data_IF_260690586924
#
_entry.id   IF_260690586924
#
_cell.length_a   1.000
_cell.length_b   1.000
_cell.length_c   1.000
_cell.angle_alpha   90.00
_cell.angle_beta   90.00
_cell.angle_gamma   90.00
#
_symmetry.space_group_name_H-M   'P 1'
#
loop_
_entity.id
_entity.type
_entity.pdbx_description
1 polymer ?
#
# COMPACT_ATOMS: atom_id res chain seq x y z
N UNK A 1 -4.40 35.33 37.46
CA UNK A 1 -3.69 34.84 36.07
C UNK A 1 -2.68 33.97 35.54
N UNK A 2 -1.61 33.17 36.32
CA UNK A 2 -0.62 32.70 36.53
C UNK A 2 -1.35 31.35 36.29
N UNK A 3 -2.30 30.96 36.92
CA UNK A 3 -2.72 29.59 36.64
C UNK A 3 -3.50 29.12 35.25
N UNK A 4 -3.63 29.92 34.61
CA UNK A 4 -4.20 29.49 33.23
C UNK A 4 -3.30 28.81 32.37
N UNK A 5 -1.83 29.70 32.50
CA UNK A 5 -0.72 29.03 31.91
C UNK A 5 0.03 27.42 31.72
N UNK A 6 -0.53 26.79 33.04
CA UNK A 6 -0.07 25.76 33.49
C UNK A 6 -1.13 24.32 32.81
N UNK A 7 -2.23 24.50 32.40
CA UNK A 7 -3.12 23.85 32.04
C UNK A 7 -2.74 23.41 30.29
N UNK A 8 -2.70 24.38 29.82
CA UNK A 8 -2.36 25.04 28.25
C UNK A 8 -1.23 23.47 27.72
N UNK A 9 -0.11 23.50 28.72
CA UNK A 9 1.12 22.75 28.68
C UNK A 9 0.89 21.27 28.84
N UNK A 10 0.09 20.75 29.39
CA UNK A 10 -0.26 19.32 29.49
C UNK A 10 -0.93 18.86 28.45
N UNK A 11 -1.63 19.33 27.07
CA UNK A 11 -2.10 18.50 26.67
C UNK A 11 -0.84 18.21 24.91
N UNK A 12 -0.04 18.55 24.80
CA UNK A 12 1.04 18.25 23.96
C UNK A 12 1.49 16.72 23.94
N UNK A 13 1.31 16.06 24.60
CA UNK A 13 1.26 14.72 24.89
C UNK A 13 0.66 13.84 24.26
N UNK A 14 -0.29 13.76 22.74
CA UNK A 14 -1.05 13.09 22.17
C UNK A 14 -0.03 12.48 21.10
N UNK A 15 0.74 11.55 21.68
CA UNK A 15 1.06 10.43 20.44
C UNK A 15 1.61 10.37 19.20
N UNK A 16 2.62 10.46 18.90
CA UNK A 16 2.75 9.49 17.51
C UNK A 16 2.88 8.38 17.44
N UNK A 17 1.65 7.56 17.51
CA UNK A 17 1.31 6.06 17.38
C UNK A 17 1.30 6.20 15.53
N UNK A 18 1.48 6.92 14.85
CA UNK A 18 1.47 7.15 13.67
C UNK A 18 2.60 6.92 13.26
N UNK A 19 2.92 5.67 12.49
CA UNK A 19 3.89 5.27 11.72
C UNK A 19 4.30 3.77 11.49
N UNK A 20 3.30 2.86 12.07
CA UNK A 20 3.50 1.22 11.05
C UNK A 20 2.02 0.63 10.58
N UNK A 21 1.12 1.73 10.96
CA UNK A 21 -0.49 1.77 10.08
C UNK A 21 -0.27 1.68 8.76
N UNK A 22 0.64 2.65 8.36
CA UNK A 22 0.50 3.04 6.74
C UNK A 22 1.00 2.11 5.84
N UNK A 23 2.00 1.07 6.09
CA UNK A 23 2.95 0.31 5.44
C UNK A 23 1.51 -0.94 5.07
N UNK A 24 1.23 -1.63 5.86
CA UNK A 24 0.30 -2.97 5.85
C UNK A 24 -0.71 -2.36 4.91
N UNK A 25 -1.44 -1.32 5.29
CA UNK A 25 -2.94 -0.90 4.13
C UNK A 25 -2.68 -1.26 2.88
N UNK A 26 -1.54 -0.75 1.91
CA UNK A 26 -1.47 -0.75 0.88
C UNK A 26 -1.29 -1.81 0.01
N UNK A 27 -0.89 -2.56 1.05
CA UNK A 27 -0.76 -4.57 -0.01
C UNK A 27 -1.93 -4.57 -0.66
N UNK A 28 -3.10 -4.35 -0.23
CA UNK A 28 -4.49 -5.17 -0.33
C UNK A 28 -4.46 -4.70 -1.44
N UNK A 29 -4.51 -3.35 -1.97
CA UNK A 29 -4.84 -2.45 -3.33
C UNK A 29 -3.99 -2.56 -4.12
N UNK A 30 -2.46 -2.92 -3.51
CA UNK A 30 -1.71 -3.49 -4.67
C UNK A 30 -2.01 -4.75 -5.43
N UNK A 31 -2.55 -5.84 -4.45
CA UNK A 31 -2.87 -6.84 -4.90
C UNK A 31 -4.07 -6.78 -5.92
N UNK A 32 -5.09 -5.95 -5.57
CA UNK A 32 -5.98 -5.54 -6.37
C UNK A 32 -5.59 -5.23 -8.04
N UNK A 33 -4.48 -4.60 -8.20
CA UNK A 33 -4.01 -3.61 -8.99
C UNK A 33 -3.49 -4.57 -9.74
N UNK A 34 -2.79 -5.01 -9.34
CA UNK A 34 -1.60 -6.49 -9.92
C UNK A 34 -2.51 -7.56 -10.53
N UNK A 35 -3.84 -7.89 -9.81
CA UNK A 35 -4.11 -8.90 -10.25
C UNK A 35 -5.73 -8.27 -11.79
N UNK A 36 -6.15 -6.75 -12.11
CA UNK A 36 -6.66 -6.16 -12.92
C UNK A 36 -5.43 -5.70 -14.27
N UNK A 37 -4.03 -5.52 -13.82
CA UNK A 37 -3.20 -5.67 -15.02
C UNK A 37 -2.68 -6.75 -15.29
N UNK A 38 -3.41 -7.68 -14.88
CA UNK A 38 -3.05 -9.35 -15.71
C UNK A 38 -1.04 -9.95 -14.79
N UNK A 39 -0.58 -8.98 -13.96
CA UNK A 39 1.01 -9.87 -13.23
C UNK A 39 0.43 -10.65 -11.82
N UNK A 40 0.01 -11.83 -12.48
CA UNK A 40 0.02 -13.13 -11.54
C UNK A 40 0.98 -12.99 -10.31
N UNK A 41 2.46 -12.67 -11.19
CA UNK A 41 3.46 -13.15 -9.95
C UNK A 41 3.47 -12.12 -8.99
N UNK A 42 3.46 -10.92 -9.15
CA UNK A 42 3.08 -9.98 -8.30
C UNK A 42 2.14 -9.51 -7.78
N UNK A 43 0.81 -10.15 -8.15
CA UNK A 43 -0.52 -10.16 -7.38
C UNK A 43 0.12 -11.21 -6.39
N UNK A 44 -0.47 -12.64 -6.55
CA UNK A 44 0.34 -13.80 -6.09
C UNK A 44 1.33 -13.45 -4.61
N UNK A 45 2.50 -12.61 -4.88
CA UNK A 45 3.40 -12.29 -4.03
C UNK A 45 2.49 -11.13 -3.29
N UNK A 46 1.96 -10.15 -3.63
CA UNK A 46 0.88 -9.32 -2.51
C UNK A 46 0.05 -10.17 -1.72
N UNK A 47 -0.64 -11.32 -2.23
CA UNK A 47 -1.23 -12.03 -1.48
C UNK A 47 -0.78 -13.00 -0.40
N UNK A 48 0.68 -13.41 -0.59
CA UNK A 48 1.24 -13.83 0.27
C UNK A 48 2.00 -13.26 1.68
N UNK A 49 2.00 -11.91 1.06
CA UNK A 49 1.87 -10.65 2.02
C UNK A 49 0.59 -10.81 3.11
N UNK A 50 0.02 -10.05 2.69
CA UNK A 50 -1.60 -10.27 3.15
C UNK A 50 -1.68 -11.81 3.91
N UNK A 51 -1.50 -12.86 3.86
CA UNK A 51 -1.97 -14.02 4.74
C UNK A 51 -0.46 -13.90 5.86
N UNK A 52 0.54 -13.74 5.32
CA UNK A 52 1.49 -13.93 6.58
C UNK A 52 1.48 -12.58 7.68
N UNK A 53 0.51 -11.32 6.90
CA UNK A 53 -0.03 -10.52 8.30
C UNK A 53 -1.21 -10.48 8.85
N UNK A 54 -2.03 -11.53 8.59
CA UNK A 54 -3.40 -12.21 8.95
C UNK A 54 -4.51 -11.10 8.47
N UNK A 55 -4.10 -10.68 7.27
CA UNK A 55 -5.56 -9.70 6.82
C UNK A 55 -6.33 -10.38 5.85
N UNK A 56 -5.88 -11.38 5.74
CA UNK A 56 -7.13 -12.10 4.50
C UNK A 56 -8.66 -11.86 4.99
N UNK A 57 -8.93 -12.07 6.47
CA UNK A 57 -10.42 -12.00 6.60
C UNK A 57 -10.50 -10.24 7.40
N UNK A 58 -9.77 -9.67 7.10
CA UNK A 58 -10.08 -8.16 6.99
C UNK A 58 -11.36 -7.14 5.67
N UNK A 59 -11.81 -7.07 6.24
CA UNK A 59 -12.73 -6.45 5.54
C UNK A 59 -12.39 -5.49 4.92
N UNK A 60 -11.38 -4.79 5.23
CA UNK A 60 -10.92 -3.50 4.75
C UNK A 60 -10.31 -3.52 3.74
N UNK A 61 -9.47 -4.69 4.07
CA UNK A 61 -8.47 -5.30 2.56
C UNK A 61 -9.24 -5.73 1.27
N UNK A 62 -10.22 -6.36 2.24
CA UNK A 62 -11.33 -6.99 0.58
C UNK A 62 -11.80 -5.67 -0.10
N UNK A 63 -12.26 -4.58 0.60
CA UNK A 63 -12.47 -3.55 0.23
C UNK A 63 -11.47 -2.34 -1.13
N UNK A 64 -10.11 -2.72 -0.36
CA UNK A 64 -8.98 -2.20 -0.56
C UNK A 64 -8.52 -2.77 -2.33
N UNK A 65 -8.39 -4.08 -2.15
CA UNK A 65 -8.47 -4.95 -3.11
C UNK A 65 -9.26 -4.42 -4.30
N UNK A 66 -10.83 -4.28 -3.98
CA UNK A 66 -11.55 -3.85 -4.82
C UNK A 66 -11.50 -2.55 -5.57
N UNK A 67 -10.99 -1.97 -4.62
CA UNK A 67 -10.43 -0.24 -4.96
C UNK A 67 -8.66 -0.25 -6.26
N UNK A 68 -8.25 -1.21 -5.41
CA UNK A 68 -7.14 -1.19 -6.57
C UNK A 68 -7.09 -2.04 -8.33
N UNK A 69 -8.09 -2.90 -7.86
CA UNK A 69 -8.32 -3.13 -9.31
C UNK A 69 -9.27 -1.96 -10.19
N UNK A 70 -10.10 -1.56 -9.53
CA UNK A 70 -10.58 -0.20 -9.83
C UNK A 70 -9.79 0.78 -10.66
N UNK A 71 -9.04 0.93 -9.95
CA UNK A 71 -7.55 2.02 -10.05
C UNK A 71 -7.13 1.48 -11.38
N UNK A 72 -6.59 0.13 -11.83
CA UNK A 72 -5.83 -0.37 -12.48
C UNK A 72 -6.83 -0.35 -14.37
N UNK A 73 -8.33 -1.09 -13.81
CA UNK A 73 -9.18 -0.68 -15.13
C UNK A 73 -9.70 0.74 -15.21
N UNK A 74 -9.96 1.55 -14.17
CA UNK A 74 -9.79 3.21 -14.85
C UNK A 74 -8.45 3.44 -15.44
N UNK A 75 -7.53 3.23 -15.29
CA UNK A 75 -5.91 3.98 -15.72
C UNK A 75 -5.77 3.24 -17.20
N UNK A 76 -5.95 1.68 -17.50
CA UNK A 76 -5.97 1.46 -18.74
C UNK A 76 -7.22 1.54 -19.73
N UNK A 77 -8.64 2.08 -19.11
CA UNK A 77 -9.53 2.93 -20.11
C UNK A 77 -8.91 4.18 -20.11
N UNK A 78 -8.70 5.05 -19.54
CA UNK A 78 -8.08 6.75 -19.61
C UNK A 78 -7.04 7.15 -19.64
N UNK A 79 -6.29 6.31 -19.77
CA UNK A 79 -4.71 6.70 -19.84
C UNK A 79 -3.90 7.58 -18.51
N UNK A 80 -4.77 7.85 -17.71
CA UNK A 80 -4.81 8.75 -16.25
C UNK A 80 -5.53 8.00 -15.22
N UNK A 81 -5.18 8.49 -14.04
CA UNK A 81 -6.29 8.58 -12.86
C UNK A 81 -6.67 9.83 -12.71
N UNK A 82 -7.38 10.08 -11.47
CA UNK A 82 -7.84 11.42 -11.02
C UNK A 82 -8.06 12.24 -10.03
N UNK A 83 -8.04 10.83 -8.85
CA UNK A 83 -7.48 11.58 -7.43
C UNK A 83 -6.20 11.08 -6.98
N UNK A 84 -5.66 11.87 -6.19
CA UNK A 84 -4.34 11.53 -5.46
C UNK A 84 -4.62 10.11 -4.79
N UNK A 85 -5.61 9.64 -4.49
CA UNK A 85 -5.52 8.18 -3.87
C UNK A 85 -5.37 7.21 -4.96
N UNK A 86 -5.81 7.08 -6.17
CA UNK A 86 -5.71 6.36 -7.65
C UNK A 86 -4.49 6.68 -7.79
N UNK A 87 -3.19 7.82 -7.59
CA UNK A 87 -2.19 7.99 -7.84
C UNK A 87 -1.21 7.14 -6.87
N UNK A 88 -1.49 7.18 -5.79
CA UNK A 88 -1.29 6.69 -4.59
C UNK A 88 -0.84 5.21 -5.09
N UNK A 89 -1.87 4.57 -5.49
CA UNK A 89 -1.92 2.96 -5.56
C UNK A 89 -0.94 2.29 -6.98
N UNK A 90 -1.26 3.14 -7.83
CA UNK A 90 -0.14 3.05 -8.82
C UNK A 90 1.46 3.56 -8.75
N UNK A 91 1.57 4.73 -7.83
CA UNK A 91 3.04 4.09 -6.89
C UNK A 91 3.68 3.78 -6.41
N UNK A 92 2.90 3.42 -5.22
CA UNK A 92 2.67 2.01 -4.32
C UNK A 92 2.82 0.91 -5.00
N UNK A 93 2.14 0.03 -6.13
CA UNK A 93 2.02 -1.00 -7.03
C UNK A 93 3.35 -0.89 -7.69
N UNK A 94 3.74 0.51 -8.13
CA UNK A 94 5.47 0.51 -8.96
C UNK A 94 6.60 0.57 -8.46
N UNK A 95 6.49 1.32 -7.26
CA UNK A 95 7.40 0.90 -5.97
C UNK A 95 7.22 -0.48 -5.44
N UNK A 96 6.28 -1.61 -4.92
CA UNK A 96 6.39 -2.82 -4.44
C UNK A 96 7.12 -3.36 -5.83
N UNK A 97 6.95 -3.26 -7.09
CA UNK A 97 7.38 -4.13 -8.24
C UNK A 97 8.77 -4.17 -8.10
N UNK A 98 9.24 -2.67 -8.10
CA UNK A 98 10.46 -2.22 -7.85
C UNK A 98 11.66 -2.99 -6.97
N UNK A 99 10.64 -2.81 -5.93
CA UNK A 99 11.53 -3.69 -4.62
C UNK A 99 11.82 -5.12 -4.79
N UNK A 100 10.50 -5.86 -5.42
CA UNK A 100 10.60 -7.45 -5.53
C UNK A 100 11.48 -7.57 -6.92
N UNK A 101 12.04 -6.80 -8.04
CA UNK A 101 12.46 -7.36 -9.14
C UNK A 101 14.00 -6.56 -8.65
N UNK A 102 14.36 -5.75 -7.92
CA UNK A 102 15.63 -5.37 -6.95
C UNK A 102 16.31 -6.91 -6.20
N UNK A 103 15.51 -6.93 -5.62
CA UNK A 103 15.13 -8.09 -4.21
C UNK A 103 15.75 -9.49 -5.10
N UNK A 104 15.40 -9.83 -6.04
CA UNK A 104 15.63 -11.25 -7.44
C UNK A 104 16.43 -11.10 -7.48
N UNK A 105 17.03 -9.74 -8.35
CA UNK A 105 18.18 -9.46 -9.34
C UNK A 105 19.57 -9.56 -8.49
N UNK A 106 19.49 -9.00 -7.35
CA UNK A 106 20.18 -9.00 -6.45
C UNK A 106 20.57 -10.60 -5.80
N UNK A 107 19.73 -11.14 -6.27
CA UNK A 107 20.08 -12.98 -5.96
C UNK A 107 21.00 -13.55 -7.59
N UNK A 108 20.36 -13.32 -7.97
CA UNK A 108 20.79 -13.93 -9.55
C UNK A 108 22.45 -13.87 -9.55
N UNK A 109 23.21 -14.43 -9.81
CA UNK A 109 24.38 -14.18 -10.98
C UNK A 109 24.24 -15.03 -12.01
N UNK A 110 24.37 -13.78 -13.11
CA UNK A 110 24.45 -14.19 -14.38
C UNK A 110 25.93 -14.60 -14.84
N UNK A 111 25.75 -15.75 -14.87
CA UNK A 111 27.24 -16.29 -15.10
C UNK A 111 27.27 -16.56 -16.56
N UNK A 112 27.41 -15.71 -17.79
CA UNK A 112 27.39 -15.20 -18.62
C UNK A 112 29.33 -15.26 -19.24
#
# INVERSE_FOLDING_TARGET
>A
MKKLLIYLVLMVGLSPAASLAGKHEYICKIAGYYDAVGDHFLHQLALRVIEKNRMTDDTSCKTDIKFGNNVAHKYSRLGKVESDDEMQVQMHAKHFGDLVYDAILSKIRLDW
#
